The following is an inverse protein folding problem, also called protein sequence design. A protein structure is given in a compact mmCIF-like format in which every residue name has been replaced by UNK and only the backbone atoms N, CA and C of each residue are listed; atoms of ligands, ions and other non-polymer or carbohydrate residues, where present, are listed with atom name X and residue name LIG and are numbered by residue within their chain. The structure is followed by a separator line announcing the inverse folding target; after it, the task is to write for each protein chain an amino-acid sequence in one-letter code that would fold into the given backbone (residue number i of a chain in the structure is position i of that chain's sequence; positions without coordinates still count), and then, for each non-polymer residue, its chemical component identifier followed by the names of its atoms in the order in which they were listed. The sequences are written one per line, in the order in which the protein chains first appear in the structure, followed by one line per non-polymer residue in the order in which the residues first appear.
data_IF_922197389676
#
_entry.id   IF_922197389676
#
_cell.length_a   1.000
_cell.length_b   1.000
_cell.length_c   1.000
_cell.angle_alpha   90.00
_cell.angle_beta   90.00
_cell.angle_gamma   90.00
#
_symmetry.space_group_name_H-M   'P 1'
#
loop_
_entity.id
_entity.type
_entity.pdbx_description
1 polymer ?
2 non-polymer ?
3 water ?
#
# COMPACT_ATOMS: atom_id res chain seq x y z
N UNK A 1 10.28 -8.67 -1.54
CA UNK A 1 10.30 -7.31 -2.17
C UNK A 1 9.57 -6.32 -1.26
N UNK A 2 10.12 -5.11 -1.11
CA UNK A 2 9.55 -4.08 -0.23
C UNK A 2 8.69 -3.12 -1.05
N UNK A 3 7.60 -2.67 -0.45
CA UNK A 3 6.75 -1.58 -0.96
C UNK A 3 6.85 -0.41 0.01
N UNK A 4 7.35 0.72 -0.46
CA UNK A 4 7.48 1.93 0.36
C UNK A 4 6.20 2.73 0.23
N UNK A 5 5.52 2.92 1.35
CA UNK A 5 4.31 3.75 1.40
C UNK A 5 4.69 5.19 1.73
N UNK A 6 4.37 6.09 0.82
CA UNK A 6 4.61 7.54 1.05
C UNK A 6 3.85 7.98 2.31
N UNK A 7 4.46 8.82 3.19
CA UNK A 7 3.81 9.10 4.50
C UNK A 7 3.90 10.57 4.91
N UNK A 8 4.32 11.44 4.02
CA UNK A 8 4.41 12.91 4.26
C UNK A 8 3.03 13.49 4.57
N UNK A 9 2.98 14.55 5.37
CA UNK A 9 1.71 15.07 5.95
C UNK A 9 1.06 16.10 5.01
N UNK A 10 1.61 16.37 3.81
CA UNK A 10 0.91 17.24 2.82
C UNK A 10 1.28 16.81 1.40
N UNK A 11 0.38 17.06 0.42
CA UNK A 11 0.60 16.56 -0.94
C UNK A 11 1.93 17.03 -1.59
N UNK A 12 2.31 18.31 -1.47
CA UNK A 12 3.61 18.75 -2.04
C UNK A 12 4.76 17.91 -1.50
N UNK A 13 4.80 17.70 -0.18
CA UNK A 13 5.91 16.91 0.41
C UNK A 13 5.77 15.44 -0.01
N UNK A 14 4.53 14.94 -0.14
CA UNK A 14 4.32 13.52 -0.53
C UNK A 14 4.86 13.30 -1.95
N UNK A 15 4.60 14.26 -2.85
CA UNK A 15 5.00 14.19 -4.27
C UNK A 15 6.54 14.20 -4.31
N UNK A 16 7.17 15.02 -3.47
CA UNK A 16 8.66 15.07 -3.43
C UNK A 16 9.22 13.75 -2.88
N UNK A 17 8.53 13.16 -1.92
CA UNK A 17 8.99 11.89 -1.32
C UNK A 17 8.97 10.79 -2.39
N UNK A 18 8.00 10.82 -3.30
CA UNK A 18 7.95 9.86 -4.44
C UNK A 18 9.26 9.95 -5.22
N UNK A 19 9.62 11.19 -5.59
CA UNK A 19 10.86 11.44 -6.37
C UNK A 19 12.08 10.92 -5.60
N UNK A 20 12.16 11.22 -4.31
CA UNK A 20 13.32 10.82 -3.46
C UNK A 20 13.38 9.30 -3.36
N UNK A 21 12.22 8.64 -3.19
CA UNK A 21 12.23 7.17 -3.10
C UNK A 21 12.69 6.56 -4.42
N UNK A 22 12.22 7.10 -5.54
CA UNK A 22 12.59 6.54 -6.86
C UNK A 22 14.12 6.67 -7.02
N UNK A 23 14.68 7.83 -6.70
CA UNK A 23 16.16 8.08 -6.82
C UNK A 23 16.92 7.16 -5.87
N UNK A 24 16.37 6.92 -4.67
CA UNK A 24 17.04 6.08 -3.65
C UNK A 24 17.04 4.60 -4.08
N UNK A 25 16.07 4.20 -4.93
CA UNK A 25 16.03 2.83 -5.49
C UNK A 25 14.94 1.95 -4.89
N UNK A 26 13.94 2.54 -4.25
CA UNK A 26 12.76 1.78 -3.83
C UNK A 26 12.16 1.10 -5.08
N UNK A 27 11.80 -0.21 -5.02
CA UNK A 27 11.30 -0.92 -6.24
C UNK A 27 9.85 -0.55 -6.49
N UNK A 28 9.07 -0.47 -5.43
CA UNK A 28 7.63 -0.14 -5.51
C UNK A 28 7.33 0.98 -4.54
N UNK A 29 6.62 1.98 -5.04
CA UNK A 29 6.21 3.17 -4.27
C UNK A 29 4.69 3.24 -4.30
N UNK A 30 4.09 3.28 -3.11
CA UNK A 30 2.63 3.37 -2.99
C UNK A 30 2.23 4.72 -2.41
N UNK A 31 1.13 5.27 -2.91
CA UNK A 31 0.64 6.61 -2.53
C UNK A 31 -0.87 6.56 -2.34
N UNK A 32 -1.33 7.02 -1.18
CA UNK A 32 -2.77 7.05 -0.83
C UNK A 32 -3.27 8.49 -0.83
N UNK A 33 -4.47 8.68 -1.36
CA UNK A 33 -5.20 9.96 -1.31
C UNK A 33 -6.67 9.71 -1.60
N UNK A 34 -7.51 10.61 -1.11
CA UNK A 34 -8.96 10.61 -1.39
C UNK A 34 -9.22 11.32 -2.72
N UNK A 35 -8.21 11.97 -3.30
CA UNK A 35 -8.31 12.74 -4.57
C UNK A 35 -7.69 11.96 -5.73
N UNK A 36 -8.48 11.70 -6.76
CA UNK A 36 -8.10 11.12 -8.07
C UNK A 36 -7.01 11.99 -8.73
N UNK A 37 -7.19 13.29 -8.64
CA UNK A 37 -6.27 14.26 -9.27
C UNK A 37 -4.93 14.16 -8.57
N UNK A 38 -4.92 14.06 -7.23
CA UNK A 38 -3.65 13.92 -6.47
C UNK A 38 -2.98 12.58 -6.81
N UNK A 39 -3.75 11.49 -6.93
CA UNK A 39 -3.16 10.19 -7.30
C UNK A 39 -2.53 10.26 -8.69
N UNK A 40 -3.13 10.95 -9.66
CA UNK A 40 -2.51 11.17 -11.00
C UNK A 40 -1.18 11.89 -10.81
N UNK A 41 -1.10 12.89 -9.94
CA UNK A 41 0.17 13.64 -9.75
C UNK A 41 1.24 12.71 -9.17
N UNK A 42 0.85 11.84 -8.22
CA UNK A 42 1.81 10.89 -7.63
C UNK A 42 2.31 9.93 -8.71
N UNK A 43 1.44 9.45 -9.58
CA UNK A 43 1.84 8.54 -10.67
C UNK A 43 2.81 9.29 -11.61
N UNK A 44 2.50 10.54 -11.90
CA UNK A 44 3.34 11.36 -12.83
C UNK A 44 4.72 11.60 -12.18
N UNK A 45 4.78 11.69 -10.86
CA UNK A 45 6.04 11.86 -10.09
C UNK A 45 6.87 10.57 -10.03
N UNK A 46 6.23 9.40 -10.26
CA UNK A 46 6.88 8.09 -10.39
C UNK A 46 6.34 7.04 -9.45
N UNK A 47 5.20 7.26 -8.78
CA UNK A 47 4.61 6.21 -7.92
C UNK A 47 4.18 5.01 -8.79
N UNK A 48 4.24 3.82 -8.20
CA UNK A 48 3.81 2.55 -8.85
C UNK A 48 2.37 2.17 -8.46
N UNK A 49 2.00 2.43 -7.22
CA UNK A 49 0.68 1.95 -6.68
C UNK A 49 -0.13 3.17 -6.22
N UNK A 50 -1.30 3.38 -6.84
CA UNK A 50 -2.23 4.43 -6.46
C UNK A 50 -3.26 3.79 -5.53
N UNK A 51 -3.31 4.26 -4.30
CA UNK A 51 -4.29 3.73 -3.30
C UNK A 51 -5.53 4.62 -3.29
N UNK A 52 -6.66 4.08 -3.73
CA UNK A 52 -7.96 4.78 -3.69
C UNK A 52 -8.51 4.65 -2.27
N UNK A 53 -8.79 5.78 -1.65
CA UNK A 53 -9.30 5.85 -0.26
C UNK A 53 -10.55 6.74 -0.16
N UNK A 54 -11.17 7.15 -1.27
CA UNK A 54 -12.33 8.07 -1.26
C UNK A 54 -13.47 7.45 -0.42
N UNK A 55 -14.19 8.29 0.33
CA UNK A 55 -15.22 7.84 1.29
C UNK A 55 -16.47 7.37 0.52
N UNK A 56 -16.91 8.10 -0.49
CA UNK A 56 -18.15 7.84 -1.26
C UNK A 56 -17.87 6.69 -2.22
N UNK A 57 -18.52 5.52 -2.06
CA UNK A 57 -18.18 4.38 -2.90
C UNK A 57 -18.39 4.66 -4.41
N UNK A 58 -19.40 5.46 -4.77
CA UNK A 58 -19.66 5.81 -6.18
C UNK A 58 -18.42 6.57 -6.70
N UNK A 59 -17.98 7.54 -5.94
CA UNK A 59 -16.80 8.35 -6.31
C UNK A 59 -15.57 7.43 -6.38
N UNK A 60 -15.37 6.56 -5.39
CA UNK A 60 -14.18 5.71 -5.27
C UNK A 60 -14.13 4.77 -6.47
N UNK A 61 -15.25 4.13 -6.83
CA UNK A 61 -15.28 3.22 -8.00
C UNK A 61 -14.96 4.01 -9.28
N UNK A 62 -15.49 5.22 -9.42
CA UNK A 62 -15.15 6.05 -10.61
C UNK A 62 -13.65 6.36 -10.62
N UNK A 63 -13.04 6.57 -9.46
CA UNK A 63 -11.57 6.84 -9.43
C UNK A 63 -10.83 5.64 -9.98
N UNK A 64 -11.20 4.41 -9.63
CA UNK A 64 -10.55 3.22 -10.21
C UNK A 64 -10.64 3.31 -11.75
N UNK A 65 -11.82 3.57 -12.31
CA UNK A 65 -11.99 3.58 -13.78
C UNK A 65 -11.11 4.70 -14.38
N UNK A 66 -11.05 5.84 -13.71
CA UNK A 66 -10.31 7.04 -14.21
C UNK A 66 -8.81 6.74 -14.18
N UNK A 67 -8.35 6.11 -13.11
CA UNK A 67 -6.92 5.75 -12.97
C UNK A 67 -6.54 4.65 -13.97
N UNK A 68 -7.45 3.73 -14.30
CA UNK A 68 -7.18 2.65 -15.28
C UNK A 68 -7.05 3.27 -16.69
N UNK A 69 -8.05 4.03 -17.13
CA UNK A 69 -8.01 4.78 -18.41
C UNK A 69 -6.69 5.56 -18.47
N UNK A 70 -6.25 6.13 -17.35
CA UNK A 70 -5.05 7.01 -17.28
C UNK A 70 -3.76 6.19 -17.48
N UNK A 71 -3.77 4.90 -17.17
CA UNK A 71 -2.64 3.98 -17.39
C UNK A 71 -1.93 3.61 -16.11
N UNK A 72 -2.52 3.86 -14.94
CA UNK A 72 -2.00 3.38 -13.63
C UNK A 72 -1.70 1.88 -13.75
N UNK A 73 -0.47 1.47 -13.40
CA UNK A 73 0.01 0.06 -13.51
C UNK A 73 -0.60 -0.78 -12.39
N UNK A 74 -0.71 -0.22 -11.19
CA UNK A 74 -1.28 -0.93 -10.02
C UNK A 74 -2.19 0.01 -9.25
N UNK A 75 -3.46 -0.36 -9.18
CA UNK A 75 -4.49 0.40 -8.44
C UNK A 75 -4.90 -0.42 -7.23
N UNK A 76 -4.78 0.16 -6.05
CA UNK A 76 -5.25 -0.47 -4.80
C UNK A 76 -6.53 0.24 -4.34
N UNK A 77 -7.34 -0.47 -3.56
CA UNK A 77 -8.58 0.12 -3.06
C UNK A 77 -8.73 -0.30 -1.60
N UNK A 78 -8.94 0.66 -0.73
CA UNK A 78 -8.99 0.43 0.73
C UNK A 78 -10.44 0.59 1.18
N UNK A 79 -10.98 -0.45 1.82
CA UNK A 79 -12.35 -0.45 2.34
C UNK A 79 -12.46 -1.42 3.50
N UNK A 80 -13.40 -1.14 4.40
CA UNK A 80 -13.73 -2.07 5.50
C UNK A 80 -14.80 -3.09 5.02
N UNK A 81 -15.30 -2.94 3.80
CA UNK A 81 -16.39 -3.73 3.18
C UNK A 81 -15.84 -4.70 2.11
N UNK A 82 -15.94 -6.00 2.31
CA UNK A 82 -15.53 -6.95 1.24
C UNK A 82 -16.49 -6.84 0.04
N UNK A 83 -17.79 -6.53 0.24
CA UNK A 83 -18.66 -6.25 -0.94
C UNK A 83 -18.09 -5.09 -1.77
N UNK A 84 -17.70 -4.00 -1.12
CA UNK A 84 -17.12 -2.84 -1.84
C UNK A 84 -15.81 -3.26 -2.54
N UNK A 85 -14.97 -4.04 -1.87
CA UNK A 85 -13.70 -4.48 -2.48
C UNK A 85 -14.00 -5.29 -3.74
N UNK A 86 -15.04 -6.17 -3.73
CA UNK A 86 -15.38 -6.93 -4.95
C UNK A 86 -15.78 -5.98 -6.08
N UNK A 87 -16.57 -4.97 -5.79
CA UNK A 87 -16.98 -3.98 -6.82
C UNK A 87 -15.71 -3.26 -7.35
N UNK A 88 -14.75 -2.95 -6.48
CA UNK A 88 -13.51 -2.23 -6.90
C UNK A 88 -12.72 -3.13 -7.86
N UNK A 89 -12.57 -4.41 -7.52
CA UNK A 89 -11.85 -5.37 -8.38
C UNK A 89 -12.57 -5.49 -9.72
N UNK A 90 -13.91 -5.60 -9.73
CA UNK A 90 -14.67 -5.69 -11.00
C UNK A 90 -14.45 -4.40 -11.84
N UNK A 91 -14.30 -3.25 -11.20
CA UNK A 91 -14.09 -1.94 -11.88
C UNK A 91 -12.65 -1.80 -12.43
N UNK A 92 -11.74 -2.69 -12.06
CA UNK A 92 -10.38 -2.72 -12.58
C UNK A 92 -9.30 -2.54 -11.53
N UNK A 93 -9.61 -2.52 -10.23
CA UNK A 93 -8.58 -2.44 -9.17
C UNK A 93 -7.73 -3.72 -9.21
N UNK A 94 -6.45 -3.60 -8.90
CA UNK A 94 -5.53 -4.75 -8.86
C UNK A 94 -5.45 -5.31 -7.43
N UNK A 95 -5.46 -4.45 -6.43
CA UNK A 95 -5.11 -4.81 -5.03
C UNK A 95 -6.28 -4.43 -4.13
N UNK A 96 -6.84 -5.42 -3.43
CA UNK A 96 -7.86 -5.19 -2.40
C UNK A 96 -7.20 -5.09 -1.03
N UNK A 97 -7.31 -3.93 -0.39
CA UNK A 97 -6.74 -3.67 0.94
C UNK A 97 -7.87 -3.88 1.94
N UNK A 98 -7.73 -4.96 2.68
CA UNK A 98 -8.67 -5.29 3.78
C UNK A 98 -8.40 -4.34 4.96
N UNK A 99 -9.41 -3.57 5.36
CA UNK A 99 -9.30 -2.52 6.40
C UNK A 99 -10.28 -2.77 7.54
N UNK A 100 -11.02 -3.88 7.54
CA UNK A 100 -12.04 -4.18 8.56
C UNK A 100 -11.46 -4.04 9.97
N UNK A 101 -12.22 -3.49 10.94
CA UNK A 101 -11.75 -3.15 12.30
C UNK A 101 -11.56 -4.40 13.15
N UNK A 102 -12.45 -5.38 13.04
CA UNK A 102 -12.43 -6.60 13.89
C UNK A 102 -11.53 -7.63 13.21
N UNK A 103 -10.43 -8.11 13.85
CA UNK A 103 -9.56 -9.12 13.23
C UNK A 103 -10.28 -10.38 12.72
N UNK A 104 -11.31 -10.90 13.44
CA UNK A 104 -12.04 -12.09 12.97
C UNK A 104 -12.71 -11.81 11.62
N UNK A 105 -13.34 -10.63 11.49
CA UNK A 105 -14.01 -10.19 10.25
C UNK A 105 -12.94 -10.03 9.15
N UNK A 106 -11.82 -9.41 9.50
CA UNK A 106 -10.78 -9.06 8.49
C UNK A 106 -10.20 -10.38 7.92
N UNK A 107 -9.95 -11.38 8.77
CA UNK A 107 -9.41 -12.68 8.30
C UNK A 107 -10.48 -13.36 7.42
N UNK A 108 -11.77 -13.37 7.81
CA UNK A 108 -12.79 -14.00 6.95
C UNK A 108 -12.85 -13.26 5.59
N UNK A 109 -12.62 -11.95 5.57
CA UNK A 109 -12.66 -11.20 4.28
C UNK A 109 -11.50 -11.66 3.39
N UNK A 110 -10.34 -11.94 3.97
CA UNK A 110 -9.18 -12.44 3.17
C UNK A 110 -9.60 -13.75 2.49
N UNK A 111 -10.21 -14.67 3.25
CA UNK A 111 -10.57 -16.01 2.73
C UNK A 111 -11.65 -15.82 1.64
N UNK A 112 -12.60 -14.93 1.88
CA UNK A 112 -13.73 -14.66 0.95
C UNK A 112 -13.17 -14.10 -0.35
N UNK A 113 -12.29 -13.10 -0.28
CA UNK A 113 -11.75 -12.43 -1.47
C UNK A 113 -10.85 -13.41 -2.27
N UNK A 114 -10.14 -14.31 -1.59
CA UNK A 114 -9.30 -15.33 -2.27
C UNK A 114 -10.23 -16.22 -3.12
N UNK A 115 -11.35 -16.67 -2.53
CA UNK A 115 -12.29 -17.57 -3.23
C UNK A 115 -13.03 -16.78 -4.32
N UNK A 116 -13.26 -15.48 -4.11
CA UNK A 116 -13.92 -14.62 -5.12
C UNK A 116 -13.02 -14.51 -6.36
N UNK A 117 -11.71 -14.69 -6.19
CA UNK A 117 -10.73 -14.60 -7.29
C UNK A 117 -9.81 -13.41 -7.22
N UNK A 118 -9.76 -12.67 -6.11
CA UNK A 118 -8.85 -11.51 -5.96
C UNK A 118 -7.41 -11.99 -6.19
N UNK A 119 -6.69 -11.29 -7.06
CA UNK A 119 -5.30 -11.65 -7.47
C UNK A 119 -4.30 -11.16 -6.41
N UNK A 120 -4.60 -10.05 -5.74
CA UNK A 120 -3.67 -9.38 -4.79
C UNK A 120 -4.47 -8.81 -3.63
N UNK A 121 -4.34 -9.45 -2.48
CA UNK A 121 -5.00 -9.03 -1.23
C UNK A 121 -3.96 -8.49 -0.27
N UNK A 122 -4.22 -7.31 0.27
CA UNK A 122 -3.30 -6.69 1.25
C UNK A 122 -4.01 -6.66 2.59
N UNK A 123 -3.23 -6.72 3.66
CA UNK A 123 -3.74 -6.70 5.04
C UNK A 123 -2.79 -5.90 5.92
N UNK A 124 -3.31 -5.09 6.81
CA UNK A 124 -2.51 -4.14 7.64
C UNK A 124 -2.67 -4.49 9.11
N UNK A 125 -1.57 -4.52 9.87
CA UNK A 125 -1.62 -4.71 11.34
C UNK A 125 -0.34 -4.24 12.04
N UNK A 126 -0.47 -3.88 13.32
CA UNK A 126 0.68 -3.56 14.21
C UNK A 126 1.27 -4.88 14.73
N UNK A 127 0.54 -5.99 14.51
CA UNK A 127 0.87 -7.34 15.03
C UNK A 127 1.44 -8.24 13.93
N UNK A 128 2.68 -8.69 14.12
CA UNK A 128 3.35 -9.74 13.30
C UNK A 128 2.50 -11.03 13.31
N UNK A 129 1.92 -11.39 14.45
CA UNK A 129 1.12 -12.63 14.61
C UNK A 129 -0.14 -12.54 13.74
N UNK A 130 -0.81 -11.40 13.76
CA UNK A 130 -1.97 -11.18 12.88
C UNK A 130 -1.55 -11.20 11.40
N UNK A 131 -0.44 -10.55 11.02
CA UNK A 131 -0.03 -10.58 9.59
C UNK A 131 0.26 -12.02 9.14
N UNK A 132 0.87 -12.83 9.98
CA UNK A 132 1.15 -14.25 9.64
C UNK A 132 -0.18 -15.01 9.44
N UNK A 133 -1.15 -14.80 10.34
CA UNK A 133 -2.49 -15.42 10.18
C UNK A 133 -3.11 -14.99 8.83
N UNK A 134 -3.00 -13.71 8.47
CA UNK A 134 -3.58 -13.19 7.20
C UNK A 134 -2.86 -13.81 6.00
N UNK A 135 -1.51 -13.87 6.05
CA UNK A 135 -0.73 -14.52 4.96
C UNK A 135 -1.20 -15.97 4.83
N UNK A 136 -1.35 -16.70 5.95
CA UNK A 136 -1.80 -18.11 5.92
C UNK A 136 -3.19 -18.18 5.28
N UNK A 137 -4.06 -17.21 5.58
CA UNK A 137 -5.46 -17.14 5.09
C UNK A 137 -5.49 -16.82 3.59
N UNK A 138 -4.41 -16.28 3.02
CA UNK A 138 -4.28 -16.06 1.57
C UNK A 138 -3.94 -14.61 1.21
N UNK A 139 -3.66 -13.73 2.15
CA UNK A 139 -3.18 -12.36 1.86
C UNK A 139 -1.87 -12.46 1.09
N UNK A 140 -1.66 -11.55 0.14
CA UNK A 140 -0.41 -11.48 -0.67
C UNK A 140 0.55 -10.42 -0.12
N UNK A 141 0.00 -9.31 0.35
CA UNK A 141 0.82 -8.14 0.80
C UNK A 141 0.58 -7.92 2.29
N UNK A 142 1.65 -7.87 3.06
CA UNK A 142 1.61 -7.58 4.50
C UNK A 142 2.02 -6.13 4.72
N UNK A 143 1.12 -5.33 5.26
CA UNK A 143 1.34 -3.89 5.57
C UNK A 143 1.66 -3.72 7.05
N UNK A 144 2.89 -3.30 7.35
CA UNK A 144 3.37 -3.07 8.74
C UNK A 144 2.82 -1.72 9.22
N UNK A 145 2.22 -1.69 10.41
CA UNK A 145 1.59 -0.46 10.95
C UNK A 145 2.08 -0.10 12.35
N UNK A 146 3.00 -0.86 12.94
CA UNK A 146 3.59 -0.56 14.27
C UNK A 146 3.59 0.95 14.55
N UNK A 147 3.07 1.36 15.73
CA UNK A 147 2.85 2.77 16.18
C UNK A 147 4.17 3.54 16.10
N UNK A 148 5.10 3.30 17.04
CA UNK A 148 6.40 4.02 17.11
C UNK A 148 7.39 3.37 16.13
N UNK A 149 8.44 4.12 15.67
CA UNK A 149 9.38 3.58 14.68
C UNK A 149 10.19 2.32 15.05
N UNK A 150 10.48 2.09 16.32
CA UNK A 150 11.28 0.92 16.79
C UNK A 150 10.44 -0.37 16.61
N UNK A 151 9.14 -0.28 16.88
CA UNK A 151 8.18 -1.41 16.67
C UNK A 151 8.12 -1.79 15.18
N UNK A 152 8.09 -0.80 14.27
CA UNK A 152 7.98 -1.02 12.80
C UNK A 152 9.20 -1.83 12.30
N UNK A 153 10.39 -1.52 12.79
CA UNK A 153 11.63 -2.25 12.39
C UNK A 153 11.51 -3.73 12.78
N UNK A 154 11.07 -4.01 14.00
CA UNK A 154 10.90 -5.39 14.52
C UNK A 154 9.87 -6.14 13.65
N UNK A 155 8.75 -5.50 13.34
CA UNK A 155 7.69 -6.14 12.52
C UNK A 155 8.24 -6.53 11.15
N UNK A 156 9.02 -5.65 10.51
CA UNK A 156 9.59 -5.95 9.18
C UNK A 156 10.55 -7.13 9.37
N UNK A 157 11.39 -7.08 10.43
CA UNK A 157 12.33 -8.19 10.79
C UNK A 157 11.54 -9.49 10.91
N UNK A 158 10.46 -9.47 11.68
CA UNK A 158 9.59 -10.65 11.91
C UNK A 158 9.11 -11.19 10.55
N UNK A 159 8.76 -10.32 9.59
CA UNK A 159 8.15 -10.75 8.31
C UNK A 159 9.21 -11.30 7.38
N UNK A 160 10.39 -10.69 7.38
CA UNK A 160 11.56 -11.18 6.61
C UNK A 160 11.85 -12.60 7.10
N UNK A 161 11.90 -12.80 8.42
CA UNK A 161 12.25 -14.11 9.03
C UNK A 161 11.20 -15.15 8.59
N UNK A 162 9.92 -14.75 8.53
CA UNK A 162 8.77 -15.61 8.13
C UNK A 162 8.80 -15.98 6.64
N UNK A 163 9.43 -15.14 5.79
CA UNK A 163 9.50 -15.38 4.33
C UNK A 163 8.40 -14.65 3.56
N UNK A 164 7.80 -13.61 4.14
CA UNK A 164 6.79 -12.78 3.44
C UNK A 164 7.43 -12.18 2.18
N UNK A 165 6.78 -12.35 1.03
CA UNK A 165 7.35 -11.96 -0.29
C UNK A 165 7.02 -10.50 -0.65
N UNK A 166 6.02 -9.90 -0.03
CA UNK A 166 5.57 -8.53 -0.33
C UNK A 166 5.28 -7.81 0.98
N UNK A 167 6.25 -7.03 1.43
CA UNK A 167 6.24 -6.34 2.74
C UNK A 167 6.11 -4.85 2.48
N UNK A 168 5.05 -4.22 2.96
CA UNK A 168 4.81 -2.77 2.80
C UNK A 168 5.00 -2.07 4.15
N UNK A 169 5.63 -0.91 4.14
CA UNK A 169 5.81 -0.11 5.36
C UNK A 169 5.92 1.36 4.97
N UNK A 170 5.61 2.23 5.92
CA UNK A 170 5.75 3.69 5.74
C UNK A 170 7.24 4.01 5.52
N UNK A 171 7.46 4.84 4.49
CA UNK A 171 8.79 5.30 4.03
C UNK A 171 9.46 6.23 5.04
N UNK A 172 10.78 6.22 5.05
CA UNK A 172 11.62 7.32 5.60
C UNK A 172 11.22 8.65 4.94
N UNK A 173 11.42 9.77 5.62
CA UNK A 173 11.14 11.14 5.09
C UNK A 173 12.10 11.49 3.93
N UNK A 174 11.69 12.47 3.10
CA UNK A 174 12.57 13.02 2.02
C UNK A 174 13.93 13.44 2.58
N UNK A 175 13.93 14.10 3.74
CA UNK A 175 15.20 14.64 4.33
C UNK A 175 16.10 13.43 4.64
N UNK A 176 15.56 12.31 5.13
CA UNK A 176 16.39 11.11 5.41
C UNK A 176 16.91 10.53 4.09
N UNK A 177 16.06 10.40 3.08
CA UNK A 177 16.44 9.79 1.79
C UNK A 177 17.51 10.70 1.13
N UNK A 178 17.30 12.00 1.19
CA UNK A 178 18.24 12.98 0.58
C UNK A 178 19.60 12.90 1.25
N UNK A 179 19.65 12.73 2.58
CA UNK A 179 20.94 12.63 3.32
C UNK A 179 21.66 11.37 2.85
N UNK A 180 20.95 10.23 2.77
CA UNK A 180 21.56 8.97 2.29
C UNK A 180 22.07 9.16 0.87
N UNK A 181 21.29 9.79 0.00
CA UNK A 181 21.73 10.03 -1.41
C UNK A 181 22.95 10.98 -1.42
N UNK A 182 22.94 12.01 -0.58
CA UNK A 182 24.09 12.97 -0.53
C UNK A 182 25.36 12.19 -0.17
N UNK A 183 25.25 11.16 0.69
CA UNK A 183 26.38 10.31 1.13
C UNK A 183 26.73 9.26 0.05
N UNK A 184 25.99 9.23 -1.05
CA UNK A 184 26.22 8.28 -2.16
C UNK A 184 25.60 6.91 -1.91
N UNK A 185 24.65 6.81 -0.97
CA UNK A 185 24.01 5.52 -0.60
C UNK A 185 22.66 5.35 -1.29
N UNK A 186 22.27 4.10 -1.48
CA UNK A 186 21.02 3.69 -2.19
C UNK A 186 20.38 2.56 -1.39
N UNK A 187 19.11 2.29 -1.64
CA UNK A 187 18.37 1.13 -1.07
C UNK A 187 19.09 -0.14 -1.52
N UNK A 188 19.31 -1.10 -0.62
CA UNK A 188 19.85 -2.43 -1.01
C UNK A 188 18.73 -3.46 -0.95
N UNK A 189 18.67 -4.34 -1.96
CA UNK A 189 17.75 -5.51 -2.03
C UNK A 189 17.94 -6.39 -0.79
N UNK A 190 16.83 -6.97 -0.27
CA UNK A 190 16.86 -7.86 0.93
C UNK A 190 16.73 -9.33 0.51
X LIG B 1 13.81 -4.88 -2.28
X LIG B 1 12.41 -4.70 -2.57
X LIG B 1 14.60 -4.11 -3.17
X LIG B 1 14.17 -6.26 -2.41
X LIG B 1 14.07 -4.48 -0.92
X LIG C 1 -2.58 6.08 7.71
X LIG C 1 -3.98 5.68 7.59
X LIG C 1 -2.47 7.39 8.33
X LIG C 1 -1.85 5.13 8.52
X LIG C 1 -1.98 6.13 6.40
X LIG D 1 -17.19 2.40 7.17
X LIG D 1 -18.03 3.13 6.25
X LIG D 1 -17.46 2.86 8.53
X LIG D 1 -17.52 0.98 7.08
X LIG D 1 -15.78 2.60 6.84
X LIG E 1 -11.47 -22.05 4.73
X LIG E 1 -12.15 -22.30 5.98
X LIG E 1 -11.89 -20.77 4.21
X LIG E 1 -11.77 -23.10 3.77
X LIG E 1 -10.03 -22.03 4.98
#
# INVERSE_FOLDING_TARGET
MDIAIVDADNPADAIQQVKDLRKYGAKLIAYKSKSSEELKLALKAGADIAIVDADNPADAIQQVKDLRKYGAKLIAYKSKSSEELKLALKAGADIAIVDADNPADAIQQVKDLRKYGAKLIAYKSKSSEELKLALKAGADIAIVDADNPADAIQQVKDLRKYGAKLIAYKSKSSEELKLALKAGHHHHHH
SO4 S O1 O2 O3 O4
SO4 S O1 O2 O3 O4
SO4 S O1 O2 O3 O4
SO4 S O1 O2 O3 O4
#
